data_IF_429188752671
#
_entry.id   IF_429188752671
#
_cell.length_a   1.000
_cell.length_b   1.000
_cell.length_c   1.000
_cell.angle_alpha   90.00
_cell.angle_beta   90.00
_cell.angle_gamma   90.00
#
_symmetry.space_group_name_H-M   'P 1'
#
loop_
_entity.id
_entity.type
_entity.pdbx_description
1 polymer ?
#
# COMPACT_ATOMS: atom_id res chain seq x y z
N UNK A 1 15.26 12.71 -28.84
CA UNK A 1 15.72 13.63 -28.76
C UNK A 1 16.42 13.92 -27.34
N UNK A 2 17.82 14.53 -27.02
CA UNK A 2 18.15 14.53 -25.64
C UNK A 2 18.07 16.27 -25.43
N UNK A 3 17.19 16.40 -24.15
CA UNK A 3 17.31 17.53 -23.08
C UNK A 3 17.04 17.28 -21.91
N UNK A 4 18.53 15.97 -21.16
CA UNK A 4 18.43 15.90 -19.87
C UNK A 4 19.26 17.27 -19.18
N UNK A 5 19.22 17.58 -18.10
CA UNK A 5 19.01 18.76 -17.80
C UNK A 5 19.17 20.24 -17.99
N UNK A 6 17.67 19.92 -19.29
CA UNK A 6 17.58 21.26 -19.87
C UNK A 6 16.70 21.85 -19.26
N UNK A 7 16.72 23.42 -18.89
CA UNK A 7 16.02 24.25 -18.55
C UNK A 7 14.77 24.47 -19.46
N UNK A 8 13.72 24.23 -19.18
CA UNK A 8 12.25 24.68 -19.71
C UNK A 8 11.24 24.84 -19.07
N UNK A 9 11.60 25.66 -18.09
CA UNK A 9 10.34 26.04 -17.51
C UNK A 9 9.83 26.75 -18.04
N UNK A 10 8.33 26.89 -17.65
CA UNK A 10 7.06 27.83 -18.15
C UNK A 10 7.09 27.78 -19.65
N UNK A 11 7.26 26.89 -20.36
CA UNK A 11 7.43 26.12 -21.81
C UNK A 11 6.23 25.36 -22.39
N UNK A 12 6.12 26.16 -23.13
CA UNK A 12 4.71 25.35 -24.16
C UNK A 12 5.05 24.19 -25.45
N UNK A 13 4.93 22.93 -24.76
CA UNK A 13 5.07 21.89 -25.65
C UNK A 13 3.62 21.07 -25.64
N UNK A 14 2.77 21.79 -25.63
CA UNK A 14 1.59 20.96 -25.76
C UNK A 14 1.59 20.43 -27.08
N UNK A 15 0.97 18.94 -27.07
CA UNK A 15 0.88 18.52 -28.06
C UNK A 15 2.27 17.76 -28.90
N UNK A 16 3.44 17.86 -28.03
CA UNK A 16 4.59 17.99 -28.60
C UNK A 16 4.78 16.21 -28.71
N UNK A 17 5.31 16.09 -29.87
CA UNK A 17 6.07 14.11 -30.29
C UNK A 17 7.65 14.24 -29.14
N UNK A 18 7.55 13.92 -28.17
CA UNK A 18 8.90 13.11 -27.41
C UNK A 18 8.85 12.03 -27.14
N UNK A 19 8.23 11.28 -27.78
CA UNK A 19 8.78 9.82 -27.68
C UNK A 19 10.14 9.17 -27.74
N UNK A 20 10.08 8.59 -26.54
CA UNK A 20 11.49 8.11 -26.30
C UNK A 20 12.78 8.88 -25.96
N UNK A 21 12.25 10.83 -25.84
CA UNK A 21 12.71 11.78 -25.23
C UNK A 21 13.94 11.06 -24.24
N UNK A 22 14.68 12.01 -24.02
CA UNK A 22 15.68 12.33 -22.72
C UNK A 22 15.56 13.59 -22.35
N UNK A 23 14.77 13.61 -21.35
CA UNK A 23 14.08 14.93 -20.52
C UNK A 23 14.68 14.28 -18.91
N UNK A 24 15.59 13.38 -18.13
CA UNK A 24 16.13 13.20 -17.46
C UNK A 24 16.40 14.53 -16.59
N UNK A 25 16.47 14.67 -15.95
CA UNK A 25 16.55 15.82 -14.47
C UNK A 25 16.36 17.11 -15.16
N UNK A 26 15.62 17.36 -16.25
CA UNK A 26 15.03 18.45 -16.88
C UNK A 26 14.13 19.48 -15.71
N UNK A 27 14.29 20.90 -15.64
CA UNK A 27 13.58 21.37 -15.30
C UNK A 27 12.24 21.65 -15.89
N UNK A 28 10.92 21.23 -15.74
CA UNK A 28 10.15 21.12 -16.61
C UNK A 28 8.92 22.28 -15.53
N UNK A 29 9.29 22.82 -14.79
CA UNK A 29 8.23 23.39 -13.72
C UNK A 29 7.72 24.84 -14.30
N UNK A 30 6.19 24.17 -14.31
CA UNK A 30 5.36 25.38 -14.93
C UNK A 30 5.18 24.94 -16.75
N UNK A 31 5.64 23.61 -17.08
CA UNK A 31 5.61 23.71 -18.30
C UNK A 31 4.25 23.19 -18.90
N UNK A 32 3.52 23.46 -19.99
CA UNK A 32 2.50 22.72 -20.51
C UNK A 32 2.89 21.77 -21.66
N UNK A 33 2.80 20.28 -20.77
CA UNK A 33 2.90 19.55 -21.34
C UNK A 33 1.66 18.74 -21.89
N UNK A 34 0.39 19.38 -21.51
CA UNK A 34 -0.93 19.03 -21.98
C UNK A 34 -0.73 17.97 -23.73
N UNK A 35 -1.73 16.91 -23.39
CA UNK A 35 -1.24 16.18 -24.89
C UNK A 35 -0.29 15.85 -25.73
N UNK A 36 0.83 16.04 -24.70
CA UNK A 36 2.26 15.62 -25.29
C UNK A 36 2.59 14.39 -25.30
N UNK A 37 2.68 13.65 -26.59
CA UNK A 37 3.62 12.24 -26.67
C UNK A 37 4.50 11.92 -25.79
N UNK A 38 4.62 11.41 -24.51
CA UNK A 38 5.79 11.42 -24.12
C UNK A 38 6.29 9.46 -23.62
N UNK A 39 5.64 8.77 -24.26
CA UNK A 39 5.91 7.29 -24.56
C UNK A 39 7.01 6.77 -24.55
N UNK A 40 7.20 6.15 -23.53
CA UNK A 40 8.78 5.43 -23.60
C UNK A 40 10.07 6.29 -22.95
N UNK A 41 9.55 7.80 -22.71
CA UNK A 41 10.38 8.75 -22.30
C UNK A 41 11.00 8.70 -21.13
N UNK A 42 12.42 9.26 -20.81
CA UNK A 42 13.00 9.54 -19.61
C UNK A 42 13.05 10.52 -19.19
N UNK A 43 12.02 10.66 -17.71
CA UNK A 43 11.51 11.75 -17.50
C UNK A 43 12.22 11.91 -15.98
N UNK A 44 13.27 10.58 -15.78
CA UNK A 44 14.14 10.45 -14.25
C UNK A 44 14.29 11.97 -13.67
N UNK A 45 14.02 11.47 -12.18
CA UNK A 45 14.75 12.77 -11.94
C UNK A 45 14.25 14.45 -12.38
N UNK A 46 13.19 14.27 -13.48
CA UNK A 46 12.66 15.71 -13.59
C UNK A 46 12.07 16.49 -12.15
N UNK A 47 12.38 17.76 -12.68
CA UNK A 47 11.52 18.87 -11.73
C UNK A 47 9.93 19.35 -13.18
N UNK A 48 8.80 18.57 -12.50
CA UNK A 48 7.75 18.99 -13.01
C UNK A 48 6.91 19.32 -12.32
N UNK A 49 6.93 19.99 -11.12
CA UNK A 49 6.10 20.77 -10.04
C UNK A 49 5.11 21.77 -10.87
N UNK A 50 4.02 21.83 -10.78
CA UNK A 50 2.82 22.80 -11.26
C UNK A 50 2.50 22.88 -12.95
N UNK A 51 3.47 21.42 -13.56
CA UNK A 51 3.91 21.37 -14.59
C UNK A 51 1.77 20.94 -15.16
N UNK A 52 1.60 21.21 -16.53
CA UNK A 52 0.38 20.61 -17.46
C UNK A 52 0.45 19.39 -17.74
N UNK A 53 -0.04 18.02 -17.37
CA UNK A 53 0.19 16.80 -18.19
C UNK A 53 -1.23 16.78 -18.31
N UNK A 54 -2.15 17.01 -19.03
CA UNK A 54 -3.69 17.25 -19.09
C UNK A 54 -3.52 16.41 -20.36
N UNK A 55 -4.27 15.01 -20.59
CA UNK A 55 -4.25 14.14 -21.75
C UNK A 55 -2.79 13.62 -22.65
N UNK A 56 -1.82 13.57 -21.81
CA UNK A 56 -0.94 13.78 -21.98
C UNK A 56 -0.58 11.94 -21.56
N UNK A 57 0.44 11.63 -23.02
CA UNK A 57 0.17 10.24 -23.21
C UNK A 57 2.10 9.96 -22.32
N UNK A 58 1.88 9.47 -21.38
CA UNK A 58 3.12 8.73 -20.39
C UNK A 58 3.42 7.21 -20.66
N UNK A 59 2.95 6.57 -21.42
CA UNK A 59 2.70 4.66 -21.63
C UNK A 59 4.38 4.54 -21.69
N UNK A 60 4.76 3.41 -20.46
CA UNK A 60 5.70 3.12 -19.89
C UNK A 60 7.41 4.00 -20.02
N UNK A 61 6.78 5.28 -19.93
CA UNK A 61 7.93 6.25 -19.31
C UNK A 61 8.68 5.97 -18.04
N UNK A 62 9.67 6.61 -18.02
CA UNK A 62 10.42 6.73 -16.60
C UNK A 62 10.36 7.78 -15.77
N UNK A 63 9.63 8.10 -14.94
CA UNK A 63 9.38 8.79 -13.91
C UNK A 63 9.38 8.90 -12.68
N UNK A 64 10.77 7.72 -12.14
CA UNK A 64 11.23 7.60 -11.09
C UNK A 64 12.19 8.98 -10.89
N UNK A 65 11.90 9.08 -9.44
CA UNK A 65 11.89 10.39 -8.38
C UNK A 65 11.77 11.56 -8.69
N UNK A 66 10.85 11.55 -10.09
CA UNK A 66 10.24 12.60 -10.62
C UNK A 66 9.78 13.81 -9.59
N UNK A 67 9.58 15.56 -9.72
CA UNK A 67 9.20 16.18 -8.62
C UNK A 67 7.54 16.20 -9.81
N UNK A 68 6.32 16.09 -9.10
CA UNK A 68 5.41 16.47 -9.55
C UNK A 68 4.12 16.77 -8.35
N UNK A 69 4.84 17.35 -8.10
CA UNK A 69 3.95 18.30 -6.57
C UNK A 69 2.89 19.27 -7.74
N UNK A 70 1.12 19.33 -7.58
CA UNK A 70 0.49 20.45 -7.54
C UNK A 70 1.00 20.13 -9.06
N UNK A 71 1.23 18.64 -10.03
CA UNK A 71 1.03 18.60 -11.37
C UNK A 71 -0.18 18.54 -11.96
N UNK A 72 -0.58 18.69 -13.02
CA UNK A 72 -2.33 18.44 -13.61
C UNK A 72 -2.19 17.20 -14.39
N UNK A 73 -2.87 15.96 -13.95
CA UNK A 73 -3.12 14.69 -14.85
C UNK A 73 -4.05 14.39 -15.53
N UNK A 74 -4.88 15.29 -15.15
CA UNK A 74 -6.46 14.81 -15.99
C UNK A 74 -5.96 14.15 -17.08
N UNK A 75 -6.81 13.11 -17.28
CA UNK A 75 -6.80 11.88 -18.28
C UNK A 75 -5.37 11.56 -18.96
N UNK A 76 -4.91 11.74 -18.14
CA UNK A 76 -3.15 11.15 -18.24
C UNK A 76 -3.18 9.92 -18.28
N UNK A 77 -2.26 9.32 -19.69
CA UNK A 77 -1.72 7.99 -19.69
C UNK A 77 -0.85 7.62 -19.15
N UNK A 78 -0.60 6.83 -18.09
CA UNK A 78 0.30 6.84 -17.28
C UNK A 78 0.81 5.23 -17.14
N UNK A 79 -0.11 4.63 -18.05
CA UNK A 79 0.47 3.01 -18.22
C UNK A 79 1.10 2.17 -18.53
N UNK A 80 1.64 1.29 -17.04
CA UNK A 80 3.34 1.16 -17.41
C UNK A 80 4.14 2.03 -17.19
N UNK A 81 4.06 3.08 -16.69
CA UNK A 81 5.42 4.02 -16.34
C UNK A 81 5.71 3.64 -15.15
N UNK A 82 7.10 3.89 -15.01
CA UNK A 82 7.82 4.07 -13.78
C UNK A 82 7.88 5.37 -12.91
N UNK A 83 6.88 5.20 -11.12
CA UNK A 83 6.87 6.35 -10.71
C UNK A 83 7.62 5.57 -9.27
N UNK A 84 8.85 4.89 -9.45
CA UNK A 84 9.10 4.67 -8.02
C UNK A 84 10.12 6.09 -7.80
N UNK A 85 9.11 6.69 -5.99
CA UNK A 85 10.14 7.39 -5.38
C UNK A 85 9.87 8.86 -6.32
N UNK A 86 8.77 8.87 -6.69
CA UNK A 86 8.10 9.95 -7.39
C UNK A 86 7.52 10.99 -6.05
N UNK A 87 7.22 12.30 -6.11
CA UNK A 87 7.15 13.23 -5.56
C UNK A 87 5.48 13.75 -5.84
N UNK A 88 4.70 13.32 -5.04
CA UNK A 88 3.12 13.78 -5.71
C UNK A 88 2.71 14.70 -3.93
N UNK A 89 1.84 15.52 -3.99
CA UNK A 89 1.39 15.98 -2.57
C UNK A 89 -0.19 16.24 -3.58
N UNK A 90 -0.80 16.17 -3.25
CA UNK A 90 -2.64 16.73 -3.02
C UNK A 90 -2.86 16.05 -4.60
N UNK A 91 -2.38 16.03 -5.39
CA UNK A 91 -2.65 15.61 -6.79
C UNK A 91 -3.52 14.65 -6.96
N UNK A 92 -4.46 15.04 -8.19
CA UNK A 92 -5.79 14.48 -8.44
C UNK A 92 -5.39 13.57 -9.68
N UNK A 93 -5.63 12.14 -9.08
CA UNK A 93 -5.03 10.89 -10.06
C UNK A 93 -6.47 10.27 -10.72
N UNK A 94 -7.57 10.78 -9.69
CA UNK A 94 -8.95 10.11 -10.39
C UNK A 94 -9.28 9.62 -11.69
N UNK A 95 -9.38 10.79 -12.76
CA UNK A 95 -8.86 10.77 -14.22
C UNK A 95 -7.63 9.99 -15.33
N UNK A 96 -6.55 9.50 -14.55
CA UNK A 96 -5.39 9.49 -15.29
C UNK A 96 -5.44 7.52 -14.67
N UNK A 97 -4.74 7.07 -16.26
CA UNK A 97 -4.52 5.76 -16.49
C UNK A 97 -3.79 5.47 -15.76
N UNK A 98 -3.45 3.97 -14.65
CA UNK A 98 -2.56 4.01 -14.17
C UNK A 98 -2.30 2.36 -14.06
N UNK A 99 -2.54 1.67 -14.99
CA UNK A 99 -2.62 0.55 -14.89
C UNK A 99 -1.13 -0.32 -15.10
N UNK A 100 -0.84 -1.14 -14.35
CA UNK A 100 0.69 -1.65 -14.33
C UNK A 100 1.86 -1.05 -13.96
N UNK A 101 1.25 0.72 -13.18
CA UNK A 101 2.51 1.29 -12.62
C UNK A 101 3.36 0.64 -11.87
N UNK A 102 4.23 1.16 -11.74
CA UNK A 102 5.17 1.15 -10.48
C UNK A 102 5.40 2.31 -9.60
N UNK A 103 4.94 2.22 -8.24
CA UNK A 103 4.58 3.65 -7.03
C UNK A 103 5.59 2.82 -5.71
N UNK A 104 7.21 2.27 -5.92
CA UNK A 104 7.54 1.66 -4.77
C UNK A 104 8.68 3.01 -4.26
N UNK A 105 8.43 3.64 -3.08
CA UNK A 105 8.88 4.28 -2.20
C UNK A 105 8.55 5.68 -2.97
N UNK A 106 7.14 5.68 -3.28
CA UNK A 106 6.26 7.27 -3.94
C UNK A 106 6.15 7.68 -2.77
N UNK A 107 6.17 9.38 -2.97
CA UNK A 107 5.35 10.40 -1.59
C UNK A 107 4.00 10.24 -2.85
N UNK A 108 2.61 10.02 -2.22
CA UNK A 108 1.30 10.00 -2.37
C UNK A 108 0.74 10.99 -1.54
N UNK A 109 1.30 11.68 -0.73
CA UNK A 109 0.65 12.35 0.46
C UNK A 109 -0.75 13.27 0.48
N UNK A 110 -1.68 12.58 0.47
CA UNK A 110 -3.16 13.57 0.65
C UNK A 110 -3.34 13.40 -1.09
N UNK A 111 -2.96 12.93 -1.85
CA UNK A 111 -3.56 12.26 -3.19
C UNK A 111 -4.65 12.04 -3.35
N UNK A 112 -5.29 11.67 -4.58
CA UNK A 112 -6.86 11.76 -4.85
C UNK A 112 -6.64 10.21 -5.68
N UNK A 113 -6.70 9.13 -5.24
CA UNK A 113 -6.68 7.89 -5.80
C UNK A 113 -8.02 6.99 -5.51
N UNK A 114 -8.84 7.98 -5.78
CA UNK A 114 -10.54 7.23 -5.60
C UNK A 114 -10.95 6.29 -6.38
N UNK A 115 -11.53 5.40 -6.28
CA UNK A 115 -12.04 4.64 -7.81
C UNK A 115 -10.65 3.85 -8.75
N UNK A 116 -9.42 4.43 -8.66
CA UNK A 116 -8.52 4.10 -9.68
C UNK A 116 -8.49 2.29 -9.60
N UNK A 117 -7.92 1.54 -10.81
CA UNK A 117 -7.89 0.49 -10.67
C UNK A 117 -5.78 0.32 -10.73
N UNK A 118 -5.82 -0.24 -9.78
CA UNK A 118 -4.12 -0.64 -8.83
C UNK A 118 -4.38 -1.66 -8.57
N UNK A 119 -4.74 -3.07 -9.44
CA UNK A 119 -4.66 -4.16 -9.02
C UNK A 119 -3.39 -4.99 -9.47
N UNK A 120 -2.60 -5.67 -8.39
CA UNK A 120 -1.11 -6.06 -8.87
C UNK A 120 -0.05 -4.99 -8.77
N UNK A 121 -0.95 -4.04 -8.23
CA UNK A 121 0.48 -2.37 -8.22
C UNK A 121 1.63 -2.68 -7.23
N UNK A 122 2.41 -2.62 -7.49
CA UNK A 122 3.76 -2.58 -6.29
C UNK A 122 4.29 -0.56 -5.78
N UNK A 123 3.51 -0.91 -5.13
CA UNK A 123 4.16 0.51 -4.26
C UNK A 123 4.53 0.18 -2.75
N UNK A 124 5.39 -0.85 -2.18
CA UNK A 124 5.89 -1.06 -1.24
C UNK A 124 7.02 0.22 -1.10
N UNK A 125 7.05 0.45 0.47
CA UNK A 125 7.75 1.39 1.48
C UNK A 125 6.68 2.89 0.59
N UNK A 126 5.59 3.13 0.26
CA UNK A 126 5.39 4.36 -0.45
C UNK A 126 4.44 5.04 1.02
N UNK A 127 4.54 6.45 0.68
CA UNK A 127 3.81 7.40 1.93
C UNK A 127 2.58 7.94 0.86
N UNK A 128 1.30 6.87 1.37
CA UNK A 128 0.10 7.61 1.20
C UNK A 128 -0.87 8.11 2.55
N UNK A 129 -0.17 8.89 3.62
CA UNK A 129 -0.73 9.57 4.54
C UNK A 129 -1.56 10.39 4.13
N UNK A 130 -2.68 10.42 4.74
CA UNK A 130 -3.94 11.23 3.90
C UNK A 130 -4.14 11.22 2.91
N UNK A 131 -3.94 10.03 2.31
CA UNK A 131 -4.74 10.17 0.70
C UNK A 131 -5.73 9.31 0.90
N UNK A 132 -6.56 9.90 -0.29
CA UNK A 132 -8.11 9.28 -0.69
C UNK A 132 -8.21 7.87 -1.94
N UNK A 133 -8.19 6.92 -0.94
CA UNK A 133 -8.37 5.42 -2.01
C UNK A 133 -9.89 5.07 -1.95
N UNK A 134 -10.89 6.23 -1.82
CA UNK A 134 -12.29 5.15 -1.63
C UNK A 134 -12.92 4.67 -2.87
N UNK A 135 -13.40 3.25 -3.09
CA UNK A 135 -13.78 2.46 -3.96
C UNK A 135 -12.15 2.15 -4.54
N UNK A 136 -11.13 2.21 -4.30
CA UNK A 136 -10.30 1.97 -5.32
C UNK A 136 -9.94 0.33 -5.65
N UNK A 137 -9.76 -0.22 -6.78
CA UNK A 137 -8.78 -1.80 -6.61
C UNK A 137 -7.59 -1.86 -6.46
N UNK A 138 -7.16 -3.02 -5.38
CA UNK A 138 -5.53 -2.91 -4.80
C UNK A 138 -5.82 -4.57 -4.79
N UNK A 139 -6.80 -5.28 -5.39
CA UNK A 139 -6.37 -6.96 -5.18
C UNK A 139 -5.28 -7.27 -5.53
N UNK A 140 -4.37 -8.28 -4.71
CA UNK A 140 -2.71 -9.14 -5.11
C UNK A 140 -2.33 -7.76 -5.10
N UNK A 141 -2.67 -6.42 -4.81
CA UNK A 141 -1.18 -5.38 -4.72
C UNK A 141 -0.47 -5.76 -3.90
N UNK A 142 0.83 -5.47 -4.10
CA UNK A 142 1.79 -5.07 -2.78
C UNK A 142 2.55 -4.06 -2.12
N UNK A 143 1.74 -3.82 -1.15
CA UNK A 143 1.81 -2.52 -0.32
C UNK A 143 2.65 -2.53 1.20
N UNK A 144 3.61 -3.53 1.15
CA UNK A 144 4.10 -3.61 2.25
C UNK A 144 5.37 -2.61 2.85
N UNK A 145 5.55 -2.41 4.45
CA UNK A 145 6.37 -1.40 4.94
C UNK A 145 5.63 0.12 4.49
N UNK A 146 4.73 0.28 3.45
CA UNK A 146 4.05 1.45 3.44
C UNK A 146 2.97 2.53 4.42
N UNK A 147 3.21 3.46 4.29
CA UNK A 147 2.18 4.22 5.31
C UNK A 147 0.87 4.82 4.88
N UNK A 148 -0.17 4.50 5.30
CA UNK A 148 -1.63 4.86 5.16
C UNK A 148 -2.25 5.70 6.23
N UNK A 149 -1.34 6.15 6.78
CA UNK A 149 -1.55 6.49 8.32
C UNK A 149 -3.00 7.90 7.66
N UNK A 150 -3.87 7.92 8.41
CA UNK A 150 -5.27 9.14 8.14
C UNK A 150 -6.02 8.96 6.74
N UNK A 151 -5.18 7.96 6.10
CA UNK A 151 -6.05 7.90 4.49
C UNK A 151 -6.95 7.29 4.76
N UNK A 152 -8.21 7.76 3.80
CA UNK A 152 -9.41 6.93 3.71
C UNK A 152 -9.92 5.93 2.08
N UNK A 153 -9.97 4.85 2.74
CA UNK A 153 -10.00 3.34 1.74
C UNK A 153 -11.16 3.11 2.06
N UNK A 154 -12.09 3.92 2.46
CA UNK A 154 -13.12 3.23 2.49
C UNK A 154 -13.97 2.71 1.48
N UNK A 155 -14.59 1.20 1.51
CA UNK A 155 -15.03 0.49 0.34
C UNK A 155 -13.79 -0.26 -0.54
N UNK A 156 -12.48 0.24 -0.25
CA UNK A 156 -11.53 -0.12 -1.52
C UNK A 156 -11.51 -1.60 -0.89
N UNK A 157 -10.91 -2.59 -2.31
CA UNK A 157 -10.93 -3.90 -2.52
C UNK A 157 -9.33 -3.92 -2.68
N UNK A 158 -8.80 -4.50 -1.64
CA UNK A 158 -7.81 -5.16 -0.84
C UNK A 158 -7.68 -6.58 -1.06
N UNK A 159 -8.52 -7.68 -1.24
CA UNK A 159 -8.53 -9.00 -1.66
C UNK A 159 -7.27 -9.64 -2.06
N UNK A 160 -6.85 -10.18 -1.02
CA UNK A 160 -5.35 -11.10 -1.55
C UNK A 160 -3.97 -10.06 -1.60
N UNK A 161 -4.33 -8.77 -1.29
CA UNK A 161 -3.03 -7.63 -1.10
C UNK A 161 -1.65 -7.99 0.14
N UNK A 162 -1.28 -7.82 0.54
CA UNK A 162 0.25 -7.98 0.80
C UNK A 162 0.45 -6.58 1.34
N UNK A 163 -0.15 -5.98 2.65
CA UNK A 163 0.02 -4.71 3.48
C UNK A 163 1.09 -5.23 4.69
N UNK A 164 2.11 -5.70 4.54
CA UNK A 164 2.86 -6.55 5.74
C UNK A 164 3.62 -5.32 6.52
N UNK A 165 3.80 -5.13 8.12
CA UNK A 165 4.43 -4.12 8.39
C UNK A 165 4.68 -2.66 8.02
N UNK A 166 3.33 -2.18 7.91
CA UNK A 166 2.80 -0.68 6.60
C UNK A 166 1.99 -0.01 8.31
N UNK A 167 1.97 1.33 7.97
CA UNK A 167 1.31 2.03 9.00
C UNK A 167 -0.01 1.87 8.74
N UNK A 168 -1.06 1.92 9.63
CA UNK A 168 -2.46 1.86 9.40
C UNK A 168 -3.36 2.63 10.32
N UNK A 169 -2.21 3.65 10.98
CA UNK A 169 -3.26 4.26 11.81
C UNK A 169 -3.91 5.45 11.07
N UNK A 170 -5.39 4.89 12.25
CA UNK A 170 -6.22 6.02 11.91
C UNK A 170 -7.20 5.86 10.37
N UNK A 171 -6.61 4.84 9.83
CA UNK A 171 -6.97 4.50 8.32
C UNK A 171 -8.35 4.53 8.67
N UNK A 172 -9.33 4.70 7.58
CA UNK A 172 -10.70 4.07 7.20
C UNK A 172 -11.02 3.44 6.46
N UNK A 173 -10.93 2.01 6.85
CA UNK A 173 -11.31 0.98 5.93
C UNK A 173 -13.02 -0.09 6.26
N UNK A 174 -14.25 0.95 6.18
CA UNK A 174 -14.97 0.76 6.62
C UNK A 174 -15.76 -0.07 5.24
N UNK A 175 -16.05 -1.50 4.96
CA UNK A 175 -16.79 -1.91 4.50
C UNK A 175 -16.02 -2.26 3.44
N UNK A 176 -14.73 -1.81 3.65
CA UNK A 176 -13.17 -2.36 2.71
C UNK A 176 -13.45 -3.97 2.36
N UNK A 177 -13.12 -4.38 1.31
CA UNK A 177 -12.88 -6.04 1.36
C UNK A 177 -11.26 -6.56 1.56
N UNK A 178 -10.73 -7.04 2.09
CA UNK A 178 -9.49 -7.22 2.51
C UNK A 178 -8.61 -9.05 2.54
N UNK A 179 -10.27 -9.47 2.22
CA UNK A 179 -10.71 -10.92 2.92
C UNK A 179 -9.12 -11.48 1.65
N UNK A 180 -8.58 -12.14 2.40
CA UNK A 180 -7.33 -13.63 1.71
C UNK A 180 -5.93 -12.41 2.10
N UNK A 181 -6.33 -11.33 2.29
CA UNK A 181 -5.04 -10.48 2.42
C UNK A 181 -4.02 -10.11 3.61
N UNK A 182 -2.88 -10.10 3.42
CA UNK A 182 -1.93 -10.64 4.42
C UNK A 182 -1.82 -8.79 5.18
N UNK A 183 -1.39 -8.87 6.44
CA UNK A 183 -1.90 -7.70 7.24
C UNK A 183 -0.32 -8.25 8.36
N UNK A 184 0.40 -9.07 8.26
CA UNK A 184 1.28 -9.32 9.38
C UNK A 184 2.36 -7.87 9.92
N UNK A 185 2.29 -7.84 11.31
CA UNK A 185 2.86 -6.94 11.73
C UNK A 185 2.70 -5.43 11.24
N UNK A 186 1.43 -5.59 10.90
CA UNK A 186 0.79 -4.30 10.43
C UNK A 186 0.04 -3.36 11.66
N UNK A 187 0.41 -2.03 11.86
CA UNK A 187 -0.36 -1.09 12.87
C UNK A 187 -1.43 -0.66 12.75
N UNK A 188 -2.54 -0.74 12.77
CA UNK A 188 -3.82 -1.29 12.73
C UNK A 188 -4.58 0.04 13.90
N UNK A 189 -3.86 0.63 14.73
CA UNK A 189 -4.32 1.35 15.72
C UNK A 189 -5.07 2.34 15.04
N UNK A 190 -6.73 2.67 15.91
CA UNK A 190 -7.46 3.69 16.06
C UNK A 190 -8.26 3.57 14.14
N UNK A 191 -7.61 1.98 13.68
CA UNK A 191 -9.10 2.00 11.88
C UNK A 191 -9.88 2.20 12.64
N UNK A 192 -10.82 2.59 11.48
CA UNK A 192 -12.19 1.79 11.17
C UNK A 192 -11.94 0.89 10.53
N UNK A 193 -12.23 -0.20 10.85
CA UNK A 193 -12.79 -1.84 9.94
C UNK A 193 -14.07 -1.95 10.11
N UNK A 194 -15.02 -1.27 10.36
CA UNK A 194 -16.32 -1.66 10.59
C UNK A 194 -17.08 -1.73 9.70
N UNK A 195 -17.90 -2.93 9.68
CA UNK A 195 -18.48 -4.12 7.61
C UNK A 195 -17.43 -4.25 7.02
N UNK A 196 -15.78 -4.59 7.66
CA UNK A 196 -15.26 -4.92 6.52
C UNK A 196 -14.93 -6.35 6.31
N UNK A 197 -14.61 -6.90 5.46
CA UNK A 197 -14.61 -8.27 5.01
C UNK A 197 -13.12 -8.71 5.10
N UNK A 198 -12.86 -9.24 6.37
CA UNK A 198 -10.98 -9.43 6.89
C UNK A 198 -11.12 -11.48 6.92
N UNK A 199 -12.14 -12.10 5.98
CA UNK A 199 -12.67 -13.64 6.10
C UNK A 199 -11.01 -14.02 5.15
N UNK A 200 -9.99 -15.14 6.02
CA UNK A 200 -8.90 -15.37 5.49
C UNK A 200 -8.04 -14.57 5.48
N UNK A 201 -7.95 -13.85 6.28
CA UNK A 201 -6.85 -12.79 6.28
C UNK A 201 -5.84 -12.77 7.56
N UNK A 202 -4.38 -13.02 7.03
CA UNK A 202 -2.91 -12.72 8.16
C UNK A 202 -2.98 -11.51 8.77
N UNK A 203 -3.32 -11.73 9.99
CA UNK A 203 -3.25 -10.56 11.14
C UNK A 203 -1.87 -10.42 12.55
N UNK A 204 -1.56 -12.03 12.04
CA UNK A 204 -0.59 -11.92 12.86
C UNK A 204 0.37 -11.12 13.17
N UNK A 205 0.19 -10.42 14.66
CA UNK A 205 1.27 -9.81 15.24
C UNK A 205 0.50 -8.22 14.46
N UNK A 206 -0.37 -8.15 14.09
CA UNK A 206 -1.08 -6.83 13.64
C UNK A 206 -1.47 -6.05 15.16
N UNK A 207 -1.14 -4.98 15.37
CA UNK A 207 -1.50 -3.92 15.96
C UNK A 207 -3.01 -3.65 15.81
N UNK A 208 -3.99 -4.00 16.63
CA UNK A 208 -5.51 -3.58 16.50
C UNK A 208 -6.10 -2.84 17.31
N UNK A 209 -5.52 -2.06 18.68
CA UNK A 209 -5.82 -1.03 19.92
C UNK A 209 -6.36 0.00 18.98
N UNK A 210 -7.78 0.11 19.63
CA UNK A 210 -8.52 1.10 19.32
C UNK A 210 -9.14 1.21 18.23
N UNK A 211 -9.24 0.05 17.09
CA UNK A 211 -9.49 -0.62 15.70
C UNK A 211 -11.16 -0.75 15.73
N UNK A 212 -11.97 -0.28 15.39
CA UNK A 212 -13.53 -0.65 14.93
C UNK A 212 -13.82 -1.13 14.29
N UNK A 213 -14.24 -3.05 14.62
CA UNK A 213 -14.67 -4.24 14.15
C UNK A 213 -16.14 -4.15 13.90
N UNK A 214 -16.76 -3.23 14.10
CA UNK A 214 -18.01 -3.55 14.49
C UNK A 214 -18.97 -3.79 12.86
N UNK A 215 -19.74 -5.05 12.97
CA UNK A 215 -19.85 -5.46 11.62
C UNK A 215 -18.84 -6.22 11.29
N UNK A 216 -17.45 -6.38 11.26
CA UNK A 216 -16.52 -6.73 10.14
C UNK A 216 -16.88 -8.90 10.07
N UNK A 217 -16.37 -9.16 9.13
CA UNK A 217 -16.20 -10.50 8.54
C UNK A 217 -14.62 -10.64 9.34
N UNK A 218 -14.48 -11.62 10.39
CA UNK A 218 -13.39 -12.14 10.69
C UNK A 218 -13.38 -13.63 10.49
N UNK A 219 -14.27 -14.30 9.71
CA UNK A 219 -13.90 -15.81 9.34
C UNK A 219 -13.51 -16.20 8.93
N UNK A 220 -12.29 -17.19 9.92
CA UNK A 220 -10.73 -17.76 9.02
C UNK A 220 -9.78 -16.42 9.30
N UNK A 221 -9.95 -15.59 9.65
CA UNK A 221 -8.70 -14.73 10.02
C UNK A 221 -7.77 -15.05 11.10
N UNK A 222 -7.02 -15.18 10.64
CA UNK A 222 -5.35 -15.96 12.13
C UNK A 222 -5.07 -14.23 12.54
N UNK A 223 -5.11 -14.81 13.87
CA UNK A 223 -4.62 -13.22 14.85
C UNK A 223 -2.94 -14.06 15.38
N UNK A 224 -3.16 -15.14 15.30
CA UNK A 224 -2.01 -16.01 16.28
C UNK A 224 -1.07 -16.57 15.59
N UNK A 225 -0.17 -17.44 15.86
CA UNK A 225 1.09 -18.00 15.37
C UNK A 225 0.22 -19.39 16.15
N UNK A 226 -0.35 -21.15 15.12
CA UNK A 226 -0.45 -21.99 15.63
C UNK A 226 0.81 -22.79 16.40
N UNK A 227 -0.04 -23.37 17.64
CA UNK A 227 1.12 -24.30 18.06
C UNK A 227 2.15 -25.10 17.26
N UNK A 228 3.56 -25.07 17.36
CA UNK A 228 3.99 -26.38 16.52
C UNK A 228 3.73 -27.70 16.75
N UNK A 229 4.11 -28.36 15.93
CA UNK A 229 3.29 -29.62 15.36
C UNK A 229 3.61 -30.69 16.37
N UNK A 230 4.81 -30.47 17.76
CA UNK A 230 4.85 -31.19 18.64
C UNK A 230 4.65 -30.50 20.00
N UNK A 231 3.83 -29.08 20.10
CA UNK A 231 3.74 -29.18 21.50
C UNK A 231 2.54 -30.01 22.11
N UNK A 232 3.09 -30.35 23.22
CA UNK A 232 2.55 -31.28 24.45
C UNK A 232 1.19 -30.12 25.03
N UNK A 233 0.07 -30.95 25.39
CA UNK A 233 -1.03 -30.64 25.50
C UNK A 233 -0.50 -30.19 26.81
N UNK A 234 -0.52 -28.74 27.45
CA UNK A 234 -0.37 -28.18 28.61
C UNK A 234 -0.35 -26.28 28.62
N UNK A 235 0.38 -25.69 27.05
CA UNK A 235 -0.37 -24.54 27.47
C UNK A 235 -1.35 -24.29 25.93
N UNK A 236 -2.57 -23.72 26.37
CA UNK A 236 -3.40 -23.40 26.28
C UNK A 236 -3.27 -22.53 24.80
N UNK A 237 -2.46 -22.43 23.59
CA UNK A 237 -2.58 -21.82 22.23
C UNK A 237 -3.74 -22.12 21.95
N UNK A 238 -4.92 -21.37 22.34
CA UNK A 238 -6.17 -21.32 21.44
C UNK A 238 -6.14 -20.38 20.34
N UNK A 239 -6.18 -20.51 18.86
CA UNK A 239 -5.79 -19.40 18.51
C UNK A 239 -7.38 -18.24 18.40
N UNK A 240 -7.26 -17.24 18.70
CA UNK A 240 -8.02 -16.16 18.73
C UNK A 240 -8.81 -16.52 17.49
N UNK A 241 -9.93 -17.09 17.43
CA UNK A 241 -10.90 -17.17 15.95
C UNK A 241 -11.55 -16.15 15.72
N UNK A 242 -11.87 -15.68 14.76
CA UNK A 242 -12.83 -14.34 14.58
C UNK A 242 -14.26 -14.95 15.01
N UNK A 243 -14.36 -16.24 15.79
CA UNK A 243 -15.66 -15.89 16.52
C UNK A 243 -15.67 -16.21 17.66
N UNK A 244 -14.27 -15.79 18.60
CA UNK A 244 -13.77 -15.29 19.78
C UNK A 244 -14.29 -13.67 19.80
N UNK A 245 -13.77 -13.26 18.86
CA UNK A 245 -13.66 -11.85 18.32
C UNK A 245 -14.97 -11.08 18.49
N UNK A 246 -15.57 -11.99 17.67
CA UNK A 246 -17.09 -11.82 17.77
C UNK A 246 -17.82 -12.03 19.03
N UNK A 247 -18.04 -12.80 20.05
CA UNK A 247 -18.71 -13.05 20.75
C UNK A 247 -18.30 -12.32 21.94
N UNK A 248 -16.37 -11.88 21.49
CA UNK A 248 -16.17 -10.32 22.63
C UNK A 248 -16.68 -9.11 22.40
N UNK A 249 -17.44 -8.78 21.07
CA UNK A 249 -17.38 -7.41 20.52
C UNK A 249 -19.42 -7.59 21.07
N UNK A 250 -19.83 -8.99 21.02
CA UNK A 250 -21.20 -9.07 21.53
C UNK A 250 -21.53 -8.75 23.18
N UNK A 251 -20.11 -9.06 23.71
CA UNK A 251 -20.24 -9.15 25.12
C UNK A 251 -18.93 -7.48 25.41
N UNK A 252 -20.20 -6.66 26.15
CA UNK A 252 -19.35 -5.27 26.21
C UNK A 252 -18.29 -5.21 27.17
N UNK A 253 -17.13 -5.41 26.13
CA UNK A 253 -15.73 -4.32 26.25
C UNK A 253 -14.58 -5.10 25.62
N UNK A 254 -13.90 -4.95 24.64
CA UNK A 254 -13.26 -5.26 23.80
C UNK A 254 -11.43 -5.36 24.66
N UNK A 255 -11.80 -4.08 25.65
CA UNK A 255 -10.26 -3.94 26.39
C UNK A 255 -9.27 -4.91 26.96
N UNK A 256 -11.23 -5.82 27.65
CA UNK A 256 -10.81 -7.26 28.48
C UNK A 256 -10.54 -8.55 28.15
N UNK A 257 -10.43 -8.29 26.69
CA UNK A 257 -10.25 -9.62 25.93
C UNK A 257 -8.35 -9.44 25.30
N UNK A 258 -7.96 -7.85 25.33
CA UNK A 258 -6.84 -7.95 24.76
C UNK A 258 -6.26 -7.41 26.44
N UNK A 259 -6.89 -7.57 27.15
CA UNK A 259 -6.20 -7.34 28.89
C UNK A 259 -6.28 -8.95 29.38
N UNK A 260 -6.75 -10.23 28.50
CA UNK A 260 -7.06 -11.43 29.32
C UNK A 260 -5.61 -12.01 28.70
N UNK A 261 -5.32 -12.76 29.51
CA UNK A 261 -3.24 -12.88 29.54
C UNK A 261 -3.07 -13.76 28.36
N UNK A 262 -2.19 -13.11 27.87
CA UNK A 262 -1.13 -13.92 26.96
C UNK A 262 -0.87 -12.86 25.61
N UNK A 263 -1.77 -12.07 25.20
CA UNK A 263 -0.92 -11.21 24.26
C UNK A 263 -0.20 -9.84 24.58
N UNK A 264 -0.29 -9.40 25.80
CA UNK A 264 0.39 -8.28 26.82
C UNK A 264 1.72 -8.55 26.70
N UNK A 265 2.48 -9.63 26.82
CA UNK A 265 3.32 -10.14 26.63
C UNK A 265 4.21 -10.08 24.93
N UNK A 266 4.04 -9.63 24.33
CA UNK A 266 4.45 -9.11 23.06
C UNK A 266 4.18 -7.72 22.72
N UNK A 267 5.61 -7.17 23.58
CA UNK A 267 5.58 -6.00 23.82
C UNK A 267 6.27 -5.61 22.66
N UNK A 268 6.33 -4.08 22.06
CA UNK A 268 7.32 -3.46 20.80
C UNK A 268 8.48 -3.98 20.52
N UNK A 269 9.22 -4.37 22.22
CA UNK A 269 10.34 -4.46 22.60
C UNK A 269 10.87 -5.38 22.21
N UNK A 270 10.18 -6.18 22.51
CA UNK A 270 10.47 -7.80 22.11
C UNK A 270 9.95 -8.49 20.55
N UNK A 271 9.14 -7.86 19.92
CA UNK A 271 9.15 -8.21 18.36
C UNK A 271 10.07 -7.25 17.60
N UNK A 272 10.82 -5.94 17.59
CA UNK A 272 11.40 -5.08 16.96
C UNK A 272 12.45 -6.09 16.85
N UNK A 273 13.50 -6.96 17.89
CA UNK A 273 14.47 -7.30 17.59
C UNK A 273 14.29 -9.01 16.70
N UNK A 274 12.88 -9.75 17.34
CA UNK A 274 12.61 -10.82 16.73
C UNK A 274 12.42 -10.58 15.42
N UNK A 275 11.68 -9.31 15.10
CA UNK A 275 11.19 -9.83 13.41
C UNK A 275 12.58 -8.97 12.92
N UNK A 276 12.98 -7.83 13.19
CA UNK A 276 14.60 -7.36 12.12
C UNK A 276 15.65 -8.95 12.19
N UNK A 277 16.05 -9.34 12.86
CA UNK A 277 16.83 -10.87 13.16
C UNK A 277 15.61 -11.35 12.65
N UNK A 278 14.45 -12.25 12.25
CA UNK A 278 13.78 -13.07 11.67
C UNK A 278 13.58 -12.50 9.68
N UNK A 279 13.73 -11.57 10.03
CA UNK A 279 13.06 -10.96 8.26
C UNK A 279 14.58 -10.77 7.88
N UNK A 280 15.62 -10.80 8.74
CA UNK A 280 17.29 -10.32 7.76
C UNK A 280 17.91 -11.86 8.16
N UNK A 281 17.42 -12.92 8.40
CA UNK A 281 17.89 -14.15 8.44
C UNK A 281 17.35 -15.08 7.41
N UNK A 282 16.20 -14.60 6.79
CA UNK A 282 15.45 -15.09 5.76
C UNK A 282 15.41 -16.47 6.08
N UNK A 283 14.74 -16.63 7.37
CA UNK A 283 13.50 -17.68 7.75
C UNK A 283 12.54 -17.73 7.37
N UNK A 284 12.46 -18.74 6.76
CA UNK A 284 11.06 -19.34 5.66
C UNK A 284 10.75 -20.27 7.02
N UNK A 285 9.67 -19.70 7.88
CA UNK A 285 8.87 -20.33 8.61
C UNK A 285 7.73 -20.91 7.26
N UNK A 286 8.33 -22.23 7.21
CA UNK A 286 7.22 -23.15 6.52
C UNK A 286 5.97 -22.50 5.67
N UNK A 287 5.89 -22.55 4.56
CA UNK A 287 4.87 -22.22 3.78
C UNK A 287 3.61 -23.25 4.00
N UNK A 288 3.57 -23.68 5.35
CA UNK A 288 2.14 -24.57 5.71
C UNK A 288 2.20 -24.75 7.36
N UNK A 289 2.94 -22.90 7.94
CA UNK A 289 2.91 -22.72 8.90
C UNK A 289 2.26 -21.37 9.21
N UNK A 290 2.64 -20.48 8.56
CA UNK A 290 2.11 -19.35 8.60
C UNK A 290 1.02 -18.32 7.64
N UNK A 291 1.78 -19.20 6.47
CA UNK A 291 0.01 -18.79 5.28
C UNK A 291 -0.20 -20.12 5.04
N UNK A 292 -1.56 -19.41 4.30
CA UNK A 292 -2.93 -20.78 3.85
C UNK A 292 -2.07 -21.57 3.02
N UNK A 293 -2.22 -22.94 2.51
CA UNK A 293 -1.93 -23.36 1.39
C UNK A 293 -2.28 -23.02 0.26
N UNK A 294 -1.39 -22.55 -0.81
CA UNK A 294 -1.84 -21.94 -1.94
C UNK A 294 -1.61 -20.35 -1.87
N UNK A 295 -1.05 -19.51 -0.92
CA UNK A 295 -0.53 -18.39 -1.02
C UNK A 295 0.78 -18.01 -2.20
N UNK A 296 0.71 -17.97 -2.96
CA UNK A 296 1.69 -17.04 -4.16
C UNK A 296 2.39 -15.29 -3.21
N UNK A 297 3.26 -16.15 -2.80
CA UNK A 297 4.19 -14.93 -2.63
C UNK A 297 4.79 -14.10 -3.56
N UNK A 298 4.29 -12.91 -3.57
CA UNK A 298 5.21 -12.17 -4.64
C UNK A 298 6.53 -12.10 -4.21
N UNK A 299 7.06 -11.97 -5.54
CA UNK A 299 8.66 -11.36 -5.38
C UNK A 299 9.06 -10.14 -4.85
N UNK A 300 8.36 -9.23 -5.03
CA UNK A 300 8.52 -7.86 -4.59
C UNK A 300 8.33 -7.89 -3.36
N UNK A 301 7.24 -8.67 -2.82
CA UNK A 301 7.03 -8.67 -1.29
C UNK A 301 8.38 -9.69 -0.64
N UNK A 302 9.20 -10.27 -1.29
CA UNK A 302 10.26 -11.20 -0.59
C UNK A 302 11.31 -10.07 -0.50
N UNK A 303 11.08 -9.57 1.20
CA UNK A 303 11.94 -8.45 1.81
C UNK A 303 13.68 -9.04 1.87
N UNK A 304 14.42 -9.38 1.12
CA UNK A 304 15.73 -9.85 1.11
C UNK A 304 16.57 -8.61 1.35
N UNK A 305 16.65 -8.47 2.76
CA UNK A 305 17.57 -7.17 3.09
C UNK A 305 18.96 -6.58 2.08
N UNK A 306 18.52 -5.81 1.65
CA UNK A 306 20.14 -4.81 0.85
C UNK A 306 20.28 -3.93 1.61
#
# INVERSE_FOLDING_TARGET
>A
MNLSSANLRGKDFSGAQMMDANLSKANLVETNLSKADLTGANLSQANMESASLTDARLVGSDLSLANLRNALLDNADLSGADLSGVSMIRVDLTRSLMNGVRLGGAELIGCNLSGLNLNGVEMSEANLSGALLVDAELSGSVLSLSDFSGADMGRARLSGSWVNLSQLVGTKLGGANLSGGSFFGTNLTGTDLSKAKLNGTVLIGADLSGADLRGADLTGARLTIPPPPNATNGSSYENLTGADLRAALNQASMSRVLADRHVAALTEARLKPLLHDTILQGVIYDENTIWPLGFDIPASAIYLGR
#
